data_IF_031733047329
#
_entry.id   IF_031733047329
#
_cell.length_a   1.000
_cell.length_b   1.000
_cell.length_c   1.000
_cell.angle_alpha   90.00
_cell.angle_beta   90.00
_cell.angle_gamma   90.00
#
_symmetry.space_group_name_H-M   'P 1'
#
loop_
_entity.id
_entity.type
_entity.pdbx_description
1 polymer ?
#
# COMPACT_ATOMS: atom_id res chain seq x y z
N UNK A 1 18.25 2.62 9.52
CA UNK A 1 18.71 1.20 9.36
C UNK A 1 17.11 0.60 8.26
N UNK A 2 17.36 -0.10 7.35
CA UNK A 2 16.47 -0.67 6.96
C UNK A 2 14.82 -1.25 7.42
N UNK A 3 15.60 -1.87 8.40
CA UNK A 3 14.37 -2.34 8.99
C UNK A 3 13.37 -1.45 9.67
N UNK A 4 13.51 0.18 9.48
CA UNK A 4 12.41 1.35 10.31
C UNK A 4 11.93 1.55 9.34
N UNK A 5 12.36 1.69 8.46
CA UNK A 5 11.24 1.85 6.95
C UNK A 5 10.49 1.05 7.00
N UNK A 6 10.74 0.12 6.90
CA UNK A 6 9.77 -1.30 6.83
C UNK A 6 8.76 -1.55 7.70
N UNK A 7 9.07 -1.12 8.98
CA UNK A 7 8.35 -1.03 10.15
C UNK A 7 7.04 0.29 10.03
N UNK A 8 7.41 1.16 9.63
CA UNK A 8 6.99 2.54 9.09
C UNK A 8 5.80 2.35 8.39
N UNK A 9 6.15 2.22 6.72
CA UNK A 9 5.58 0.94 5.79
C UNK A 9 4.41 0.24 6.01
N UNK A 10 5.08 -0.89 7.30
CA UNK A 10 3.86 -1.63 8.18
C UNK A 10 2.77 -1.16 8.50
N UNK A 11 3.37 -0.61 9.36
CA UNK A 11 2.15 0.56 10.09
C UNK A 11 1.17 1.33 9.15
N UNK A 12 1.71 2.01 8.58
CA UNK A 12 1.24 2.62 7.33
C UNK A 12 -0.16 1.91 6.64
N UNK A 13 0.03 0.47 5.96
CA UNK A 13 -0.40 -0.22 5.46
C UNK A 13 -1.47 -0.55 6.40
N UNK A 14 -1.08 -1.16 7.91
CA UNK A 14 -2.22 -1.22 8.92
C UNK A 14 -3.19 -0.49 8.92
N UNK A 15 -3.02 0.73 9.00
CA UNK A 15 -3.95 1.96 8.82
C UNK A 15 -4.92 2.03 7.74
N UNK A 16 -3.98 1.30 6.46
CA UNK A 16 -5.41 1.13 5.29
C UNK A 16 -6.17 0.32 5.25
N UNK A 17 -5.86 -1.05 6.26
CA UNK A 17 -6.89 -2.12 5.96
C UNK A 17 -7.67 -2.38 7.62
N UNK A 18 -7.57 -1.08 8.05
CA UNK A 18 -8.18 -0.67 9.21
C UNK A 18 -9.50 -0.09 9.40
N UNK A 19 -10.28 -0.03 10.42
CA UNK A 19 -11.48 1.24 9.64
C UNK A 19 -10.80 2.53 10.37
N UNK A 20 -10.12 2.73 10.35
CA UNK A 20 -9.56 4.05 10.85
C UNK A 20 -9.33 5.20 9.94
N UNK A 21 -8.76 6.02 10.28
CA UNK A 21 -8.32 6.92 9.38
C UNK A 21 -7.05 6.51 8.11
N UNK A 22 -7.08 6.43 7.03
CA UNK A 22 -5.88 6.39 5.94
C UNK A 22 -5.09 7.21 5.99
N UNK A 23 -3.36 6.76 6.77
CA UNK A 23 -2.61 7.48 6.14
C UNK A 23 -2.13 7.43 5.52
N UNK A 24 -1.26 9.29 5.18
CA UNK A 24 -0.86 9.39 3.90
C UNK A 24 0.60 9.09 3.92
N UNK A 25 0.96 8.35 2.28
CA UNK A 25 1.77 8.23 1.81
C UNK A 25 2.97 9.69 0.97
N UNK A 26 3.84 9.52 1.02
CA UNK A 26 4.68 10.55 0.41
C UNK A 26 5.17 9.80 -1.29
N UNK A 27 5.06 11.12 -1.79
CA UNK A 27 5.69 10.77 -3.55
C UNK A 27 7.17 10.51 -3.40
N UNK A 28 7.98 10.65 -2.52
CA UNK A 28 9.10 9.68 -2.23
C UNK A 28 9.32 8.41 -1.60
N UNK A 29 8.52 7.86 -0.77
CA UNK A 29 7.99 6.65 -0.45
C UNK A 29 7.85 6.31 -1.67
N UNK A 30 6.62 6.07 -2.25
CA UNK A 30 6.34 5.75 -4.05
C UNK A 30 7.09 5.49 -4.47
N UNK A 31 8.12 6.70 -4.47
CA UNK A 31 9.31 5.94 -5.89
C UNK A 31 9.90 5.06 -5.18
N UNK A 32 10.29 4.74 -4.22
CA UNK A 32 11.31 3.71 -3.20
C UNK A 32 10.66 2.70 -3.75
N UNK A 33 9.44 2.43 -2.89
CA UNK A 33 8.22 1.38 -3.41
C UNK A 33 8.38 0.87 -4.69
N UNK A 34 7.93 1.71 -5.85
CA UNK A 34 7.97 1.45 -7.22
C UNK A 34 8.60 1.73 -8.30
N UNK A 35 9.72 2.24 -7.75
CA UNK A 35 10.89 2.69 -8.36
C UNK A 35 10.22 3.80 -9.61
N UNK A 36 10.97 5.27 -10.13
CA UNK A 36 11.22 5.71 -10.86
C UNK A 36 10.65 5.53 -12.50
N UNK A 37 10.79 4.35 -12.75
CA UNK A 37 10.93 3.44 -13.90
C UNK A 37 8.99 3.76 -14.36
N UNK A 38 8.13 2.70 -13.23
CA UNK A 38 7.40 2.25 -13.44
C UNK A 38 6.11 3.67 -13.20
N UNK A 39 6.32 4.59 -12.34
CA UNK A 39 6.38 5.71 -12.22
C UNK A 39 5.96 6.61 -13.24
N UNK A 40 7.04 6.92 -14.32
CA UNK A 40 7.12 7.15 -16.08
C UNK A 40 6.04 6.64 -16.55
N UNK A 41 6.26 5.74 -16.41
CA UNK A 41 5.25 4.85 -17.59
C UNK A 41 3.63 4.98 -16.97
N UNK A 42 3.60 4.72 -15.62
CA UNK A 42 2.13 5.11 -14.96
C UNK A 42 2.10 6.76 -15.41
N UNK A 43 2.33 7.45 -14.99
CA UNK A 43 2.49 8.67 -16.18
C UNK A 43 2.11 9.14 -17.65
N UNK A 44 3.33 8.51 -18.05
CA UNK A 44 2.73 8.28 -19.56
C UNK A 44 1.55 8.12 -20.05
N UNK A 45 0.95 6.85 -19.27
CA UNK A 45 -0.38 6.20 -19.37
C UNK A 45 -1.39 7.43 -19.37
N UNK A 46 -1.34 8.57 -18.20
CA UNK A 46 -2.11 9.44 -17.86
C UNK A 46 -1.73 10.87 -19.05
N UNK A 47 -1.27 10.56 -19.52
CA UNK A 47 -0.50 11.78 -20.32
C UNK A 47 0.04 13.00 -19.67
N UNK A 48 0.18 12.89 -18.24
CA UNK A 48 1.03 13.75 -17.64
C UNK A 48 2.42 13.62 -17.29
N UNK A 49 3.26 14.52 -16.35
CA UNK A 49 4.29 14.49 -15.96
C UNK A 49 4.47 13.60 -14.61
N UNK A 50 5.51 12.85 -14.80
CA UNK A 50 5.33 11.96 -13.42
C UNK A 50 5.68 12.49 -12.30
N UNK A 51 5.46 13.75 -11.61
CA UNK A 51 5.55 14.35 -10.36
C UNK A 51 3.95 14.24 -10.03
N UNK A 52 3.39 15.06 -10.87
CA UNK A 52 2.03 14.83 -11.06
C UNK A 52 1.38 13.80 -10.73
N UNK A 53 1.43 12.47 -11.54
CA UNK A 53 1.17 10.99 -11.70
C UNK A 53 1.16 10.60 -10.12
N UNK A 54 2.96 10.87 -10.00
CA UNK A 54 2.82 10.68 -8.26
C UNK A 54 2.26 11.16 -7.24
N UNK A 55 1.75 11.98 -7.67
CA UNK A 55 0.96 13.03 -6.24
C UNK A 55 0.05 12.45 -6.59
N UNK A 56 -0.82 12.62 -7.35
CA UNK A 56 -2.02 12.04 -7.59
C UNK A 56 -2.38 10.04 -6.83
N UNK A 57 -1.35 9.44 -7.56
CA UNK A 57 -1.10 8.30 -6.90
C UNK A 57 -1.24 8.37 -5.33
N UNK A 58 -0.76 9.13 -4.91
CA UNK A 58 -0.41 9.32 -3.09
C UNK A 58 -1.49 9.49 -2.47
N UNK A 59 -2.05 10.13 -3.22
CA UNK A 59 -3.82 10.86 -2.89
C UNK A 59 -4.60 9.94 -2.99
N UNK A 60 -4.84 8.93 -3.73
CA UNK A 60 -5.49 7.84 -4.27
C UNK A 60 -5.28 6.29 -3.37
N UNK A 61 -3.62 6.21 -3.40
CA UNK A 61 -3.55 4.92 -3.23
C UNK A 61 -4.31 4.05 -1.88
N UNK A 62 -4.17 5.31 -0.78
CA UNK A 62 -4.49 5.08 0.43
C UNK A 62 -5.85 4.67 0.43
N UNK A 63 -6.79 5.16 -0.76
CA UNK A 63 -8.09 5.00 -0.38
C UNK A 63 -8.68 3.40 -1.20
N UNK A 64 -7.85 3.25 -2.27
CA UNK A 64 -7.99 2.27 -3.01
C UNK A 64 -7.86 0.97 -2.37
N UNK A 65 -7.00 1.23 -1.53
CA UNK A 65 -6.48 0.15 -0.51
C UNK A 65 -7.23 -0.49 0.64
N UNK A 66 -7.90 0.80 1.36
CA UNK A 66 -8.71 0.55 2.37
C UNK A 66 -10.01 0.19 1.59
N UNK A 67 -10.63 0.70 0.62
CA UNK A 67 -11.64 0.05 -0.10
C UNK A 67 -11.44 -1.53 -0.81
N UNK A 68 -10.35 -2.30 -0.75
CA UNK A 68 -9.95 -3.11 -1.34
C UNK A 68 -9.88 -4.11 0.12
N UNK A 69 -9.85 -3.92 0.95
CA UNK A 69 -9.69 -4.27 2.58
C UNK A 69 -11.17 -4.44 3.06
N UNK A 70 -11.75 -3.31 3.05
CA UNK A 70 -13.18 -3.30 3.69
C UNK A 70 -14.37 -4.17 2.59
N UNK A 71 -14.20 -3.90 1.54
CA UNK A 71 -14.80 -4.95 0.23
C UNK A 71 -14.50 -6.34 0.46
N UNK A 72 -13.49 -7.12 1.76
CA UNK A 72 -13.33 -8.20 1.41
C UNK A 72 -12.56 -8.93 0.27
N UNK A 73 -11.97 -8.01 -0.50
CA UNK A 73 -10.79 -8.55 -1.71
C UNK A 73 -9.51 -8.81 -1.18
N UNK A 74 -8.89 -8.32 0.12
CA UNK A 74 -8.05 -8.46 0.53
C UNK A 74 -8.02 -9.88 1.73
N UNK A 75 -8.66 -9.45 2.38
CA UNK A 75 -9.26 -10.30 2.77
C UNK A 75 -9.14 -12.12 2.36
N UNK A 76 -10.35 -11.87 1.53
CA UNK A 76 -10.31 -13.51 0.88
C UNK A 76 -9.25 -13.82 0.04
N UNK A 77 -8.47 -12.40 -0.64
CA UNK A 77 -7.20 -13.13 -1.34
C UNK A 77 -5.92 -13.74 -0.57
N UNK A 78 -6.37 -13.33 1.15
CA UNK A 78 -5.10 -13.98 1.83
C UNK A 78 -5.45 -14.53 2.92
N UNK A 79 -6.42 -15.34 2.01
CA UNK A 79 -7.60 -16.96 2.28
C UNK A 79 -8.54 -17.01 3.97
N UNK A 80 -9.14 -15.48 4.11
CA UNK A 80 -10.02 -15.39 5.04
C UNK A 80 -9.17 -15.21 6.27
N UNK A 81 -9.95 -15.43 7.59
CA UNK A 81 -9.22 -16.06 8.90
C UNK A 81 -8.85 -16.89 8.94
N UNK A 82 -8.80 -17.93 7.84
CA UNK A 82 -7.97 -19.16 8.16
C UNK A 82 -6.83 -18.92 7.44
N UNK A 83 -6.43 -17.67 6.41
CA UNK A 83 -5.26 -17.34 6.18
C UNK A 83 -4.44 -16.86 7.32
N UNK A 84 -4.74 -16.04 7.75
CA UNK A 84 -4.50 -14.89 8.69
C UNK A 84 -3.83 -15.75 10.10
N UNK A 85 -4.76 -16.63 10.15
CA UNK A 85 -4.05 -17.60 11.45
C UNK A 85 -3.32 -18.73 10.92
N UNK A 86 -3.04 -18.87 9.68
CA UNK A 86 -1.74 -19.72 9.24
C UNK A 86 -0.59 -18.77 9.27
N UNK A 87 -0.53 -17.24 8.82
CA UNK A 87 0.38 -16.29 8.80
C UNK A 87 0.84 -16.03 10.30
N UNK A 88 0.04 -15.85 11.24
CA UNK A 88 0.07 -15.77 12.79
C UNK A 88 0.59 -16.78 13.03
N UNK A 89 0.12 -18.05 12.84
CA UNK A 89 1.33 -19.69 13.32
C UNK A 89 2.78 -19.16 12.69
N UNK A 90 2.55 -18.79 11.68
CA UNK A 90 4.08 -18.99 11.10
C UNK A 90 4.86 -17.95 11.82
N UNK A 91 4.68 -16.94 12.62
CA UNK A 91 5.04 -15.75 13.10
C UNK A 91 5.65 -16.34 14.73
N UNK A 92 4.75 -17.41 15.01
CA UNK A 92 5.16 -17.86 16.38
C UNK A 92 5.32 -19.44 16.76
N UNK A 93 5.88 -19.87 15.23
CA UNK A 93 6.86 -20.81 14.88
C UNK A 93 8.14 -20.82 14.64
#
# INVERSE_FOLDING_TARGET
>A
SKMSQNGDLGALLGSWLGDGANGAISGDTLQQLFGQADLAKFAAQLGVNPETATRGLADVLPQVMDRASSGGNLLDSVGGVGGLMGAAKSLFS
#
